data_IF_087573334666
#
_entry.id   IF_087573334666
#
_cell.length_a   1.000
_cell.length_b   1.000
_cell.length_c   1.000
_cell.angle_alpha   90.00
_cell.angle_beta   90.00
_cell.angle_gamma   90.00
#
_symmetry.space_group_name_H-M   'P 1'
#
loop_
_entity.id
_entity.type
_entity.pdbx_description
1 polymer ?
#
# COMPACT_ATOMS: atom_id res chain seq x y z
N UNK A 1 6.84 -11.21 25.35
CA UNK A 1 8.01 -10.94 25.27
C UNK A 1 7.82 -9.86 24.35
N UNK A 2 9.13 -9.04 25.36
CA UNK A 2 8.90 -7.35 24.67
C UNK A 2 10.12 -7.41 23.94
N UNK A 3 9.99 -7.63 22.19
CA UNK A 3 11.59 -7.58 21.94
C UNK A 3 11.27 -6.02 21.29
N UNK A 4 11.44 -5.48 22.18
CA UNK A 4 11.77 -3.66 21.85
C UNK A 4 13.06 -3.62 21.27
N UNK A 5 12.57 -3.45 20.08
CA UNK A 5 13.33 -3.15 18.83
C UNK A 5 12.78 -1.55 18.50
N UNK A 6 13.97 -0.50 19.57
CA UNK A 6 13.78 0.81 19.58
C UNK A 6 14.24 1.43 18.32
N UNK A 7 12.69 1.71 17.10
CA UNK A 7 12.99 1.64 16.07
C UNK A 7 12.95 3.38 16.41
N UNK A 8 13.76 4.48 16.71
CA UNK A 8 13.88 5.45 16.53
C UNK A 8 13.72 6.38 15.36
N UNK A 9 13.42 5.91 14.44
CA UNK A 9 12.65 6.36 12.94
C UNK A 9 11.23 5.28 12.65
N UNK A 10 10.24 5.57 13.14
CA UNK A 10 9.55 4.70 12.17
C UNK A 10 9.16 4.89 10.94
N UNK A 11 9.75 6.08 9.93
CA UNK A 11 9.15 6.52 9.01
C UNK A 11 9.53 5.85 7.61
N UNK A 12 9.29 5.55 6.45
CA UNK A 12 9.45 4.94 5.29
C UNK A 12 9.64 6.53 4.89
N UNK A 13 10.93 6.93 4.43
CA UNK A 13 11.29 8.16 4.07
C UNK A 13 11.33 7.47 2.22
N UNK A 14 11.44 6.43 1.77
CA UNK A 14 11.27 5.60 -0.24
C UNK A 14 9.94 6.19 -0.52
N UNK A 15 9.96 6.78 -1.61
CA UNK A 15 8.47 6.72 -2.25
C UNK A 15 7.86 5.58 -2.34
N UNK A 16 6.88 5.24 -2.16
CA UNK A 16 6.13 3.91 -1.81
C UNK A 16 4.31 3.73 -2.71
N UNK A 17 4.44 2.56 -3.50
CA UNK A 17 3.30 2.22 -4.02
C UNK A 17 2.12 1.43 -3.57
N UNK A 18 1.23 1.44 -3.01
CA UNK A 18 0.38 0.65 -2.10
C UNK A 18 -0.67 0.01 -3.52
N UNK A 19 -0.69 -1.06 -3.85
CA UNK A 19 -1.94 -1.41 -5.11
C UNK A 19 -3.08 -2.34 -4.24
N UNK A 20 -4.21 -1.99 -4.32
CA UNK A 20 -5.11 -3.12 -3.59
C UNK A 20 -6.14 -3.09 -3.98
N UNK A 21 -6.84 -4.42 -3.92
CA UNK A 21 -8.06 -4.88 -4.08
C UNK A 21 -8.93 -4.42 -3.27
N UNK A 22 -10.30 -3.46 -3.87
CA UNK A 22 -11.61 -3.02 -2.70
C UNK A 22 -12.15 -4.15 -1.44
N UNK A 23 -11.98 -4.88 -2.56
CA UNK A 23 -12.41 -6.84 -2.07
C UNK A 23 -11.70 -7.35 -1.34
N UNK A 24 -10.17 -7.04 -1.32
CA UNK A 24 -9.59 -7.71 -0.58
C UNK A 24 -9.94 -8.08 1.35
N UNK A 25 -9.63 -9.32 1.93
CA UNK A 25 -10.00 -9.93 3.11
C UNK A 25 -9.18 -9.11 4.18
N UNK A 26 -8.00 -8.15 3.40
CA UNK A 26 -7.54 -7.53 4.70
C UNK A 26 -8.10 -6.23 5.33
N UNK A 27 -9.33 -5.70 4.47
CA UNK A 27 -10.13 -4.76 4.84
C UNK A 27 -11.15 -5.30 6.21
N UNK A 28 -11.42 -6.54 6.54
CA UNK A 28 -11.94 -7.21 7.46
C UNK A 28 -11.55 -7.85 8.76
N UNK A 29 -9.96 -7.01 8.64
CA UNK A 29 -9.29 -7.08 10.02
C UNK A 29 -9.58 -5.51 10.65
N UNK A 30 -9.72 -5.49 11.62
CA UNK A 30 -10.48 -4.49 12.90
C UNK A 30 -9.60 -2.92 12.60
N UNK A 31 -9.89 -2.06 12.13
CA UNK A 31 -9.26 -0.60 11.67
C UNK A 31 -8.44 -0.70 10.27
N UNK A 32 -8.38 -2.10 9.72
CA UNK A 32 -7.68 -1.49 8.20
C UNK A 32 -7.89 -0.46 7.46
N UNK A 33 -9.22 -0.65 7.90
CA UNK A 33 -10.29 0.37 6.88
C UNK A 33 -9.47 1.71 6.79
N UNK A 34 -9.82 2.38 8.23
CA UNK A 34 -9.21 3.48 9.02
C UNK A 34 -7.80 3.65 8.40
N UNK A 35 -6.88 2.51 8.69
CA UNK A 35 -5.70 2.70 8.23
C UNK A 35 -5.11 2.85 7.25
N UNK A 36 -5.51 2.51 5.97
CA UNK A 36 -5.11 2.63 4.38
C UNK A 36 -6.24 4.09 3.91
N UNK A 37 -7.60 3.53 4.11
CA UNK A 37 -8.26 4.71 3.12
C UNK A 37 -8.75 5.68 4.26
N UNK A 38 -8.34 6.00 4.96
CA UNK A 38 -8.89 7.32 5.85
C UNK A 38 -7.04 7.95 5.97
N UNK A 39 -6.09 7.17 5.47
CA UNK A 39 -4.95 7.66 5.16
C UNK A 39 -3.87 7.66 6.21
N UNK A 40 -4.26 6.79 7.61
CA UNK A 40 -3.53 7.09 8.71
C UNK A 40 -1.82 6.33 8.49
N UNK A 41 -2.22 4.96 7.51
CA UNK A 41 -0.77 4.62 7.00
C UNK A 41 0.11 5.94 6.67
N UNK A 42 0.13 7.02 6.17
CA UNK A 42 0.79 8.07 6.01
C UNK A 42 1.46 8.81 6.75
N UNK A 43 0.71 8.61 8.20
CA UNK A 43 1.75 9.01 9.53
C UNK A 43 2.75 8.22 9.33
N UNK A 44 3.35 6.99 8.90
CA UNK A 44 4.46 5.99 8.46
C UNK A 44 5.03 6.47 7.27
N UNK A 45 4.18 6.29 6.52
CA UNK A 45 4.91 6.36 4.83
C UNK A 45 4.36 7.57 4.17
N UNK A 46 5.14 8.94 4.18
CA UNK A 46 4.62 10.91 4.04
C UNK A 46 4.63 10.24 2.83
N UNK A 47 5.07 9.59 2.02
CA UNK A 47 5.24 10.02 0.05
C UNK A 47 4.44 8.28 -0.15
N UNK A 48 3.20 7.83 0.35
CA UNK A 48 2.62 6.83 -0.20
C UNK A 48 1.78 7.34 -1.14
N UNK A 49 1.86 6.59 -2.36
CA UNK A 49 0.66 6.48 -3.46
C UNK A 49 -0.47 5.24 -2.97
N UNK A 50 -1.60 5.37 -2.71
CA UNK A 50 -2.94 4.28 -2.80
C UNK A 50 -3.74 4.13 -4.06
N UNK A 51 -3.68 2.88 -4.73
CA UNK A 51 -4.11 3.03 -5.71
C UNK A 51 -5.28 1.30 -5.18
N UNK A 52 -6.91 1.64 -5.24
CA UNK A 52 -7.74 0.75 -4.90
C UNK A 52 -8.42 0.49 -6.21
N UNK A 53 -7.95 -1.16 -6.53
CA UNK A 53 -8.79 -1.43 -7.84
C UNK A 53 -10.56 -2.11 -7.14
N UNK A 54 -11.42 -1.66 -7.92
CA UNK A 54 -12.71 -1.41 -7.34
C UNK A 54 -13.27 -3.19 -7.56
N UNK A 55 -12.50 -3.70 -8.14
CA UNK A 55 -13.00 -5.15 -8.37
C UNK A 55 -11.89 -5.89 -7.95
N UNK A 56 -10.59 -6.07 -7.72
CA UNK A 56 -9.87 -6.40 -7.31
C UNK A 56 -9.91 -6.88 -6.26
N UNK A 57 -9.46 -7.96 -5.88
CA UNK A 57 -9.47 -9.22 -4.55
C UNK A 57 -8.34 -8.95 -3.45
N UNK A 58 -7.88 -9.90 -3.32
CA UNK A 58 -6.33 -10.78 -2.37
C UNK A 58 -5.27 -10.32 -3.19
N UNK A 59 -5.61 -11.50 -4.38
CA UNK A 59 -4.61 -11.64 -5.63
C UNK A 59 -4.90 -10.75 -6.74
N UNK A 60 -4.93 -9.18 -6.35
CA UNK A 60 -4.89 -8.34 -7.74
C UNK A 60 -4.18 -8.38 -8.84
N UNK A 61 -3.03 -8.55 -8.42
CA UNK A 61 -1.87 -9.31 -9.40
C UNK A 61 -1.96 -10.09 -10.39
N UNK A 62 -2.69 -11.14 -9.58
CA UNK A 62 -3.11 -12.03 -10.99
C UNK A 62 -4.41 -12.29 -11.47
N UNK A 63 -4.91 -11.19 -10.60
CA UNK A 63 -6.25 -10.89 -11.08
C UNK A 63 -6.47 -10.05 -12.41
N UNK A 64 -6.03 -8.93 -12.05
CA UNK A 64 -5.68 -7.94 -13.11
C UNK A 64 -4.05 -7.63 -13.75
N UNK A 65 -3.41 -8.52 -14.03
CA UNK A 65 -1.81 -8.60 -14.52
C UNK A 65 -1.44 -7.23 -14.80
N UNK A 66 -2.46 -6.97 -16.03
CA UNK A 66 -1.78 -5.91 -17.20
C UNK A 66 -2.03 -4.58 -16.32
N UNK A 67 -3.00 -4.57 -15.44
CA UNK A 67 -3.63 -3.18 -14.60
C UNK A 67 -2.30 -2.85 -13.38
N UNK A 68 -1.84 -4.04 -12.74
CA UNK A 68 -0.62 -3.84 -11.90
C UNK A 68 -0.07 -3.87 -12.50
N UNK A 69 0.60 -3.89 -13.66
CA UNK A 69 2.22 -4.02 -14.30
C UNK A 69 1.99 -2.71 -15.02
N UNK A 70 1.04 -1.97 -15.31
CA UNK A 70 1.00 -0.64 -15.90
C UNK A 70 1.84 0.13 -14.25
N UNK A 71 0.62 0.45 -13.43
CA UNK A 71 0.75 1.21 -12.12
C UNK A 71 1.93 0.85 -11.90
N UNK A 72 2.48 -0.48 -11.61
CA UNK A 72 4.25 -0.50 -11.39
C UNK A 72 5.28 0.62 -12.26
N UNK A 73 5.17 -0.12 -13.77
CA UNK A 73 5.82 1.07 -14.27
C UNK A 73 5.90 1.77 -14.89
N UNK A 74 4.96 2.55 -14.96
CA UNK A 74 4.18 4.18 -14.39
C UNK A 74 5.10 4.94 -13.11
N UNK A 75 4.96 4.12 -11.85
CA UNK A 75 5.52 4.21 -10.65
C UNK A 75 6.94 4.22 -10.77
N UNK A 76 7.72 3.45 -11.37
CA UNK A 76 8.93 3.48 -11.66
C UNK A 76 9.59 4.76 -12.56
N UNK A 77 9.02 4.95 -13.36
CA UNK A 77 9.25 5.92 -14.52
C UNK A 77 8.82 7.18 -13.98
N UNK A 78 7.82 7.55 -13.31
CA UNK A 78 7.57 8.65 -12.41
C UNK A 78 9.16 9.36 -11.08
N UNK A 79 9.61 8.29 -11.28
CA UNK A 79 10.47 7.92 -9.95
C UNK A 79 12.35 8.02 -10.39
N UNK A 80 12.03 7.21 -11.90
CA UNK A 80 13.58 7.75 -12.42
C UNK A 80 14.08 8.82 -12.36
N UNK A 81 15.38 9.45 -12.16
CA UNK A 81 15.96 10.27 -12.54
C UNK A 81 16.37 10.56 -13.85
#
# INVERSE_FOLDING_TARGET
MNIGVDIEDPNVRAPALLIMGEKDYVFKFPGMDEYIRGGTVKNFVPDLEIVLIPDGTHFVQEQLPAEVNQLIVSFLDNHTN
#
